data_IF_487304869730
#
_entry.id   IF_487304869730
#
_cell.length_a   1.000
_cell.length_b   1.000
_cell.length_c   1.000
_cell.angle_alpha   90.00
_cell.angle_beta   90.00
_cell.angle_gamma   90.00
#
_symmetry.space_group_name_H-M   'P 1'
#
loop_
_entity.id
_entity.type
_entity.pdbx_description
1 polymer ?
#
# COMPACT_ATOMS: atom_id res chain seq x y z
N UNK A 1 74.54 -20.72 45.54
CA UNK A 1 74.66 -19.15 45.62
C UNK A 1 73.03 -19.06 44.60
N UNK A 2 72.20 -18.85 45.63
CA UNK A 2 71.11 -17.86 45.67
C UNK A 2 69.97 -18.39 44.49
N UNK A 3 68.98 -19.33 45.22
CA UNK A 3 67.34 -18.31 45.45
C UNK A 3 66.76 -17.36 43.78
N UNK A 4 65.68 -18.30 43.22
CA UNK A 4 64.56 -17.39 43.20
C UNK A 4 63.14 -18.46 42.51
N UNK A 5 62.80 -19.53 43.06
CA UNK A 5 61.67 -19.73 42.62
C UNK A 5 60.44 -18.05 42.02
N UNK A 6 60.06 -18.52 40.81
CA UNK A 6 58.99 -17.08 40.28
C UNK A 6 57.73 -18.68 40.19
N UNK A 7 57.09 -18.33 41.16
CA UNK A 7 55.31 -18.37 41.07
C UNK A 7 54.76 -17.68 40.16
N UNK A 8 54.17 -18.58 38.94
CA UNK A 8 53.56 -17.74 38.20
C UNK A 8 52.08 -17.78 38.82
N UNK A 9 51.16 -16.97 39.05
CA UNK A 9 50.29 -17.27 39.44
C UNK A 9 49.26 -16.99 38.13
N UNK A 10 48.94 -17.75 37.80
CA UNK A 10 47.68 -17.59 36.71
C UNK A 10 46.52 -17.02 37.57
N UNK A 11 46.21 -15.75 37.43
CA UNK A 11 44.67 -15.49 37.44
C UNK A 11 43.79 -15.11 36.68
N UNK A 12 43.11 -16.60 37.05
CA UNK A 12 41.48 -17.07 36.27
C UNK A 12 40.49 -15.63 36.14
N UNK A 13 40.50 -15.23 35.19
CA UNK A 13 39.61 -14.40 34.80
C UNK A 13 38.32 -15.04 34.32
N UNK A 14 37.68 -15.20 35.01
CA UNK A 14 36.01 -15.66 35.50
C UNK A 14 35.15 -14.41 34.43
N UNK A 15 35.35 -14.33 32.94
CA UNK A 15 34.54 -13.96 32.25
C UNK A 15 33.04 -13.95 32.51
N UNK A 16 32.52 -13.17 33.17
CA UNK A 16 31.11 -13.35 33.73
C UNK A 16 30.51 -13.07 32.31
N UNK A 17 30.05 -13.96 31.71
CA UNK A 17 29.52 -14.13 30.41
C UNK A 17 28.04 -13.16 30.86
N UNK A 18 27.84 -11.89 30.62
CA UNK A 18 26.48 -11.42 30.72
C UNK A 18 25.80 -12.04 29.58
N UNK A 19 24.63 -12.96 30.21
CA UNK A 19 23.64 -13.80 29.32
C UNK A 19 22.86 -12.68 28.49
N UNK A 20 23.57 -12.32 27.09
CA UNK A 20 22.58 -11.42 26.41
C UNK A 20 21.83 -12.23 26.03
N UNK A 21 20.13 -11.74 26.83
CA UNK A 21 18.77 -12.13 26.54
C UNK A 21 18.64 -11.51 24.93
N UNK A 22 18.99 -12.24 23.87
CA UNK A 22 18.36 -11.96 22.84
C UNK A 22 16.53 -11.74 22.99
N UNK A 23 16.20 -10.82 22.88
CA UNK A 23 14.64 -11.27 22.75
C UNK A 23 14.33 -11.92 21.21
N UNK A 24 13.82 -12.97 21.29
CA UNK A 24 13.47 -13.99 20.52
C UNK A 24 12.34 -12.83 19.59
N UNK A 25 12.74 -12.08 18.33
CA UNK A 25 12.07 -11.72 17.90
C UNK A 25 10.67 -12.34 17.29
N UNK A 26 9.24 -12.11 17.74
CA UNK A 26 8.02 -12.86 17.61
C UNK A 26 7.60 -12.86 16.05
N UNK A 27 8.04 -13.81 15.72
CA UNK A 27 8.29 -13.99 14.01
C UNK A 27 6.62 -13.90 13.15
N UNK A 28 5.71 -13.55 13.97
CA UNK A 28 4.27 -12.89 14.07
C UNK A 28 3.97 -11.55 13.83
N UNK A 29 4.09 -10.55 13.24
CA UNK A 29 3.40 -9.64 13.43
C UNK A 29 1.87 -9.78 13.37
N UNK A 30 1.53 -8.61 14.16
CA UNK A 30 -0.05 -8.72 13.98
C UNK A 30 -0.84 -8.16 12.88
N UNK A 31 -0.08 -7.03 12.27
CA UNK A 31 -0.77 -6.39 10.75
C UNK A 31 0.90 -6.23 10.44
N UNK A 32 0.58 -6.43 9.15
CA UNK A 32 1.68 -5.95 8.15
C UNK A 32 0.89 -4.76 7.33
N UNK A 33 1.90 -3.58 7.20
CA UNK A 33 1.61 -2.57 6.04
C UNK A 33 2.34 -2.01 5.57
N UNK A 34 1.95 -2.13 4.38
CA UNK A 34 3.13 -2.54 2.61
C UNK A 34 2.36 -1.10 1.80
N UNK A 35 2.94 0.12 1.60
CA UNK A 35 2.92 1.00 1.23
C UNK A 35 3.77 1.05 0.39
N UNK A 36 3.38 1.56 -0.99
CA UNK A 36 3.73 1.64 -1.92
C UNK A 36 3.20 3.46 -2.90
N UNK A 37 4.40 3.79 -3.23
CA UNK A 37 4.38 5.60 -3.21
C UNK A 37 4.72 5.74 -4.60
N UNK A 38 3.29 5.25 -5.35
CA UNK A 38 3.54 5.46 -6.39
C UNK A 38 4.51 6.79 -7.73
N UNK A 39 5.62 6.16 -8.66
CA UNK A 39 6.03 7.31 -8.90
C UNK A 39 7.15 7.40 -8.07
N UNK A 40 7.53 7.03 -6.85
CA UNK A 40 8.47 7.51 -6.01
C UNK A 40 9.99 6.77 -6.23
N UNK A 41 11.13 8.03 -6.26
CA UNK A 41 12.45 7.37 -6.99
C UNK A 41 13.08 7.57 -5.94
N UNK A 42 13.93 6.56 -5.82
CA UNK A 42 14.78 5.95 -4.72
C UNK A 42 15.55 7.43 -4.59
N UNK A 43 15.80 7.86 -4.83
CA UNK A 43 17.08 9.56 -4.61
C UNK A 43 16.00 10.46 -4.06
N UNK A 44 15.01 10.37 -3.91
CA UNK A 44 14.17 11.27 -2.98
C UNK A 44 14.48 11.39 -1.62
N UNK A 45 14.75 9.86 -1.30
CA UNK A 45 15.08 9.75 0.16
C UNK A 45 16.28 10.39 0.36
N UNK A 46 17.25 10.80 -0.25
CA UNK A 46 18.84 11.20 0.40
C UNK A 46 18.53 12.72 -0.35
N UNK A 47 17.93 13.10 -1.37
CA UNK A 47 17.27 14.63 -1.59
C UNK A 47 16.83 15.06 -0.74
N UNK A 48 15.74 14.61 -0.18
CA UNK A 48 15.04 15.32 0.70
C UNK A 48 15.42 15.16 2.12
N UNK A 49 16.51 14.17 2.96
CA UNK A 49 16.40 13.66 3.97
C UNK A 49 16.44 14.51 4.94
N UNK A 50 16.87 15.73 5.09
CA UNK A 50 17.44 17.01 5.56
C UNK A 50 15.83 17.58 6.42
N UNK A 51 14.84 17.33 5.12
CA UNK A 51 13.44 18.04 5.57
C UNK A 51 12.49 17.00 6.25
N UNK A 52 13.02 15.48 6.40
CA UNK A 52 12.43 14.80 7.11
C UNK A 52 11.90 14.60 8.52
N UNK A 53 10.73 15.23 9.07
CA UNK A 53 10.34 14.64 10.73
C UNK A 53 10.47 13.44 11.22
N UNK A 54 10.27 13.05 12.31
CA UNK A 54 10.85 12.13 12.89
C UNK A 54 9.98 10.58 12.75
N UNK A 55 8.78 11.03 12.51
CA UNK A 55 7.91 9.79 12.41
C UNK A 55 7.66 9.07 11.33
N UNK A 56 8.04 9.59 9.71
CA UNK A 56 7.77 9.14 8.79
C UNK A 56 9.26 8.54 8.01
N UNK A 57 9.78 9.36 6.92
CA UNK A 57 10.52 8.32 6.27
C UNK A 57 12.16 8.39 7.44
N UNK A 58 12.36 9.65 8.14
CA UNK A 58 13.60 9.22 9.09
C UNK A 58 13.79 8.11 9.87
N UNK A 59 12.29 7.97 10.87
CA UNK A 59 12.13 6.96 10.87
C UNK A 59 12.38 5.31 10.43
N UNK A 60 11.55 5.17 9.06
CA UNK A 60 12.03 4.15 8.56
C UNK A 60 13.64 3.90 8.00
N UNK A 61 14.67 5.25 7.91
CA UNK A 61 16.12 4.86 7.62
C UNK A 61 16.56 4.57 8.85
N UNK A 62 16.37 4.98 9.83
CA UNK A 62 17.17 4.77 11.08
C UNK A 62 16.88 3.84 11.85
N UNK A 63 15.84 3.47 11.68
CA UNK A 63 15.22 2.17 12.54
C UNK A 63 14.57 0.90 11.71
N UNK A 64 14.42 1.26 10.41
CA UNK A 64 14.36 -0.11 9.24
C UNK A 64 15.08 -0.50 8.81
N UNK A 65 15.44 -1.45 8.04
CA UNK A 65 16.12 -2.16 7.14
C UNK A 65 15.95 -1.35 5.82
N UNK A 66 16.71 -0.84 5.43
CA UNK A 66 16.86 0.32 3.61
C UNK A 66 17.77 -0.52 3.01
N UNK A 67 17.04 -1.04 2.03
CA UNK A 67 17.90 -1.72 0.79
C UNK A 67 18.13 -0.26 -0.56
N UNK A 68 19.31 0.28 -0.47
CA UNK A 68 19.72 1.16 -1.88
C UNK A 68 19.68 0.87 -2.99
N UNK A 69 19.75 -0.59 -3.29
CA UNK A 69 20.39 -0.90 -4.52
C UNK A 69 19.05 -2.13 -5.19
N UNK A 70 17.72 -1.85 -5.08
CA UNK A 70 16.50 -2.28 -5.57
C UNK A 70 15.97 -1.80 -6.13
N UNK A 71 15.85 -2.39 -7.90
CA UNK A 71 15.32 -2.45 -8.98
C UNK A 71 14.39 -3.15 -9.59
N UNK A 72 13.69 -2.85 -10.37
CA UNK A 72 12.63 -3.26 -11.45
C UNK A 72 13.61 -3.66 -12.27
N UNK A 73 13.79 -5.67 -12.46
CA UNK A 73 13.92 -6.11 -13.13
C UNK A 73 13.39 -6.25 -14.38
N UNK A 74 12.44 -5.13 -15.22
CA UNK A 74 12.06 -5.65 -16.08
C UNK A 74 11.60 -3.97 -17.15
N UNK A 75 11.61 -4.33 -18.37
CA UNK A 75 11.09 -2.97 -18.96
C UNK A 75 10.10 -2.20 -18.90
N UNK A 76 8.78 -2.55 -18.71
CA UNK A 76 7.34 -2.51 -18.68
C UNK A 76 7.12 -1.61 -17.02
N UNK A 77 7.98 -0.39 -16.77
CA UNK A 77 7.63 0.08 -15.58
C UNK A 77 6.20 1.04 -15.18
N UNK A 78 5.20 0.57 -15.69
CA UNK A 78 3.38 0.52 -15.42
C UNK A 78 3.21 0.69 -14.06
N UNK A 79 2.23 1.12 -13.52
CA UNK A 79 1.54 1.07 -12.48
C UNK A 79 1.22 -0.60 -11.93
N UNK A 80 0.54 -0.87 -13.08
CA UNK A 80 -0.27 -1.96 -13.13
C UNK A 80 1.04 -3.63 -12.85
N UNK A 81 1.80 -3.53 -13.77
CA UNK A 81 2.75 -4.29 -13.72
C UNK A 81 3.64 -4.15 -12.38
N UNK A 82 3.91 -3.32 -11.79
CA UNK A 82 4.60 -2.57 -10.66
C UNK A 82 4.18 -3.23 -9.58
N UNK A 83 2.30 -2.94 -8.67
CA UNK A 83 2.15 -3.32 -7.73
C UNK A 83 1.29 -4.89 -8.04
N UNK A 84 1.47 -5.64 -8.87
CA UNK A 84 1.52 -6.81 -9.35
C UNK A 84 2.97 -8.03 -9.19
N UNK A 85 3.86 -7.43 -9.47
CA UNK A 85 4.89 -7.78 -9.23
C UNK A 85 5.59 -7.53 -7.78
N UNK A 86 5.05 -6.77 -7.13
CA UNK A 86 5.22 -6.51 -5.68
C UNK A 86 5.03 -7.00 -4.92
N UNK A 87 3.85 -7.65 -5.36
CA UNK A 87 3.03 -8.64 -4.32
C UNK A 87 2.85 -9.79 -4.66
N UNK A 88 2.97 -10.10 -6.03
CA UNK A 88 3.76 -11.85 -6.18
C UNK A 88 4.90 -12.29 -6.12
N UNK A 89 5.82 -11.46 -6.29
CA UNK A 89 7.17 -11.54 -6.53
C UNK A 89 7.40 -12.18 -7.94
N UNK A 90 6.35 -12.47 -8.69
CA UNK A 90 6.82 -12.40 -10.35
C UNK A 90 6.69 -12.04 -11.06
N UNK A 91 7.37 -11.66 -12.22
CA UNK A 91 7.58 -11.24 -12.99
C UNK A 91 6.42 -10.97 -13.83
N UNK A 92 6.46 -9.82 -14.88
CA UNK A 92 4.75 -9.76 -15.66
C UNK A 92 4.57 -10.97 -16.95
N UNK A 93 5.66 -12.16 -16.88
CA UNK A 93 5.71 -13.29 -17.72
C UNK A 93 4.98 -14.60 -16.62
N UNK A 94 4.86 -14.20 -15.32
CA UNK A 94 4.23 -15.32 -14.90
C UNK A 94 3.37 -14.55 -14.28
N UNK A 95 3.09 -13.43 -13.77
CA UNK A 95 1.65 -12.59 -13.14
C UNK A 95 0.94 -12.04 -14.31
N UNK A 96 1.33 -12.49 -15.68
CA UNK A 96 0.76 -11.94 -16.39
C UNK A 96 0.14 -10.22 -16.74
N UNK A 97 0.74 -9.48 -15.85
CA UNK A 97 0.61 -7.69 -16.45
C UNK A 97 1.36 -7.54 -16.78
N UNK A 98 0.79 -6.81 -18.04
CA UNK A 98 2.23 -6.43 -18.65
C UNK A 98 1.35 -4.50 -19.19
N UNK A 99 0.49 -4.13 -18.68
CA UNK A 99 0.49 -2.55 -19.13
C UNK A 99 -0.97 -1.98 -17.78
N UNK A 100 -1.08 -0.86 -17.64
CA UNK A 100 -2.34 -0.26 -17.20
C UNK A 100 -3.60 -0.54 -18.06
N UNK A 101 -3.30 -0.94 -19.22
CA UNK A 101 -4.21 -1.30 -20.17
C UNK A 101 -3.54 -1.65 -21.69
N UNK A 102 -4.10 -2.37 -22.53
CA UNK A 102 -3.95 -3.23 -23.35
C UNK A 102 -5.05 -2.94 -24.43
N UNK A 103 -4.87 -3.52 -25.81
CA UNK A 103 -5.69 -3.83 -26.80
C UNK A 103 -6.54 -5.37 -26.34
N UNK A 104 -7.76 -5.75 -26.52
CA UNK A 104 -7.86 -6.66 -25.81
C UNK A 104 -8.64 -7.40 -27.59
N UNK A 105 -7.94 -8.21 -27.99
CA UNK A 105 -8.26 -9.31 -29.59
C UNK A 105 -9.67 -9.54 -30.07
N UNK A 106 -10.53 -9.88 -28.46
CA UNK A 106 -12.02 -10.85 -28.52
C UNK A 106 -12.85 -9.85 -28.55
N UNK A 107 -12.36 -9.02 -28.01
CA UNK A 107 -13.96 -7.58 -27.34
C UNK A 107 -13.78 -6.29 -28.39
N UNK A 108 -11.85 -6.31 -29.07
CA UNK A 108 -11.72 -5.30 -30.27
C UNK A 108 -11.72 -4.06 -29.93
N UNK A 109 -10.72 -3.73 -28.39
CA UNK A 109 -11.02 -2.55 -27.70
C UNK A 109 -10.18 -2.24 -26.68
N UNK A 110 -9.60 -1.18 -26.32
CA UNK A 110 -8.70 -1.07 -25.20
C UNK A 110 -9.50 -1.89 -23.99
N UNK A 111 -8.79 -2.48 -22.86
CA UNK A 111 -9.64 -2.67 -21.80
C UNK A 111 -8.56 -2.28 -20.49
N UNK A 112 -8.88 -1.75 -19.49
CA UNK A 112 -7.72 -2.04 -18.21
C UNK A 112 -7.32 -2.83 -17.66
N UNK A 113 -6.30 -2.99 -17.19
CA UNK A 113 -5.76 -3.87 -16.56
C UNK A 113 -6.10 -5.18 -15.21
N UNK A 114 -7.57 -4.15 -14.82
CA UNK A 114 -8.59 -4.35 -14.00
C UNK A 114 -9.74 -4.80 -14.18
N UNK A 115 -10.53 -3.94 -15.48
CA UNK A 115 -11.51 -4.41 -15.95
C UNK A 115 -12.27 -5.37 -16.21
N UNK A 116 -13.13 -5.92 -15.52
CA UNK A 116 -14.35 -7.34 -15.14
C UNK A 116 -15.53 -6.70 -15.65
N UNK A 117 -16.07 -7.22 -16.77
CA UNK A 117 -17.63 -7.35 -17.03
C UNK A 117 -18.41 -8.11 -16.42
N UNK A 118 -17.79 -9.04 -15.75
CA UNK A 118 -18.41 -10.57 -15.23
C UNK A 118 -19.04 -9.37 -13.58
N UNK A 119 -18.41 -8.53 -13.71
CA UNK A 119 -18.15 -8.02 -12.27
C UNK A 119 -19.32 -6.33 -12.20
N UNK A 120 -20.10 -6.01 -10.77
CA UNK A 120 -20.10 -4.62 -10.85
C UNK A 120 -19.88 -3.69 -10.13
N UNK A 121 -19.55 -2.43 -10.16
CA UNK A 121 -18.77 -1.41 -8.96
C UNK A 121 -20.04 -1.01 -8.00
N UNK A 122 -19.64 -0.62 -6.79
CA UNK A 122 -20.81 -0.98 -5.92
C UNK A 122 -20.00 -0.13 -5.19
N UNK A 123 -20.92 1.39 -4.32
CA UNK A 123 -21.10 2.52 -4.03
C UNK A 123 -21.02 3.87 -4.89
N UNK A 124 -21.19 3.87 -6.67
CA UNK A 124 -21.97 4.67 -6.96
C UNK A 124 -23.36 4.36 -7.53
N UNK A 125 -24.09 5.08 -7.91
CA UNK A 125 -25.63 4.61 -9.07
C UNK A 125 -25.64 4.57 -9.70
N UNK A 126 -26.22 3.26 -10.01
CA UNK A 126 -26.31 2.62 -11.49
C UNK A 126 -25.55 1.11 -11.40
N UNK A 127 -26.11 0.33 -12.43
CA UNK A 127 -24.73 -0.87 -12.59
C UNK A 127 -23.65 -0.77 -13.78
N UNK A 128 -22.72 -0.45 -13.44
CA UNK A 128 -21.08 -0.29 -13.95
C UNK A 128 -20.57 -1.22 -13.99
N UNK A 129 -19.43 -1.52 -15.11
CA UNK A 129 -18.65 -2.59 -15.12
C UNK A 129 -17.89 -2.76 -14.38
N UNK A 130 -17.43 -3.78 -13.20
CA UNK A 130 -16.75 -3.86 -12.41
C UNK A 130 -15.04 -3.89 -12.41
N UNK A 131 -14.58 -4.01 -11.55
CA UNK A 131 -13.18 -4.44 -11.95
C UNK A 131 -12.54 -5.38 -10.98
N UNK A 132 -10.94 -6.76 -10.73
CA UNK A 132 -11.05 -7.33 -10.39
C UNK A 132 -10.08 -7.99 -10.49
N UNK A 133 -9.05 -8.90 -9.87
CA UNK A 133 -8.08 -9.70 -10.14
C UNK A 133 -7.76 -10.73 -11.41
N UNK A 134 -8.93 -10.81 -11.90
CA UNK A 134 -9.14 -11.87 -12.86
C UNK A 134 -8.03 -12.24 -14.04
N UNK A 135 -7.31 -10.82 -14.20
CA UNK A 135 -6.21 -10.80 -15.20
C UNK A 135 -5.01 -11.29 -14.90
N UNK A 136 -5.05 -11.29 -13.44
CA UNK A 136 -3.55 -12.19 -12.58
C UNK A 136 -3.30 -13.56 -12.70
N UNK A 137 -1.98 -13.96 -12.55
CA UNK A 137 -1.76 -15.43 -13.39
C UNK A 137 -1.25 -15.97 -12.26
N UNK A 138 -0.74 -15.04 -11.15
CA UNK A 138 -0.31 -15.65 -9.43
C UNK A 138 -0.67 -15.22 -8.57
N UNK A 139 -0.23 -16.40 -7.61
CA UNK A 139 -0.77 -15.92 -6.36
C UNK A 139 -0.07 -14.32 -5.42
N UNK A 140 -0.35 -14.06 -4.50
CA UNK A 140 0.01 -12.84 -4.39
C UNK A 140 0.24 -13.13 -2.42
N UNK A 141 0.94 -12.23 -1.84
CA UNK A 141 1.79 -12.37 -0.20
C UNK A 141 0.27 -12.35 0.43
N UNK A 142 -0.94 -11.73 0.11
CA UNK A 142 -1.93 -12.02 0.58
C UNK A 142 -2.78 -12.88 0.55
N UNK A 143 -2.54 -13.70 -0.67
CA UNK A 143 -3.51 -14.97 -0.82
C UNK A 143 -2.64 -16.34 -0.29
N UNK A 144 -1.11 -16.24 -0.04
CA UNK A 144 -0.35 -17.53 0.51
C UNK A 144 -0.52 -17.23 2.31
N UNK A 145 -0.84 -15.83 2.59
CA UNK A 145 -1.69 -15.64 3.96
C UNK A 145 -2.89 -15.83 4.33
N UNK A 146 -3.43 -15.64 3.08
CA UNK A 146 -4.83 -16.61 3.68
C UNK A 146 -4.87 -17.92 3.71
N UNK A 147 -4.29 -18.91 2.45
CA UNK A 147 -3.71 -20.41 2.67
C UNK A 147 -2.97 -20.56 3.94
N UNK A 148 -2.06 -19.63 4.20
CA UNK A 148 -1.35 -20.09 5.40
C UNK A 148 -2.29 -20.42 6.80
N UNK A 149 -2.87 -19.04 6.91
CA UNK A 149 -3.86 -18.99 7.89
C UNK A 149 -5.39 -19.47 7.72
N UNK A 150 -5.73 -20.65 7.07
CA UNK A 150 -6.90 -21.39 6.45
C UNK A 150 -8.02 -19.84 6.74
N UNK A 151 -7.84 -19.14 6.02
CA UNK A 151 -8.71 -17.75 5.73
C UNK A 151 -8.66 -16.73 6.89
N UNK A 152 -7.95 -17.07 8.43
CA UNK A 152 -8.43 -16.28 8.87
C UNK A 152 -7.50 -15.07 9.23
N UNK A 153 -6.75 -14.92 8.02
CA UNK A 153 -6.08 -13.28 7.78
C UNK A 153 -7.09 -12.49 7.41
N UNK A 154 -6.81 -11.22 7.95
CA UNK A 154 -7.45 -10.58 7.31
C UNK A 154 -6.60 -9.54 6.11
N UNK A 155 -6.78 -9.37 4.82
CA UNK A 155 -6.26 -8.90 3.77
C UNK A 155 -6.99 -7.80 2.62
N UNK A 156 -6.84 -6.42 2.79
CA UNK A 156 -7.48 -5.76 2.38
C UNK A 156 -6.08 -4.76 1.43
N UNK A 157 -6.55 -4.05 -0.02
CA UNK A 157 -6.17 -3.11 -0.68
C UNK A 157 -6.85 -2.17 -0.64
N UNK A 158 -5.84 -1.07 -0.57
CA UNK A 158 -6.56 0.21 -0.80
C UNK A 158 -5.58 1.27 -1.70
N UNK A 159 -6.21 2.04 -2.35
CA UNK A 159 -5.58 3.39 -3.56
C UNK A 159 -6.46 4.07 -3.98
N UNK A 160 -5.78 5.25 -4.72
CA UNK A 160 -7.08 6.38 -5.43
C UNK A 160 -7.24 5.22 -6.67
N UNK A 161 -6.00 4.39 -6.65
CA UNK A 161 -6.22 4.02 -8.30
C UNK A 161 -6.45 2.57 -8.32
N UNK A 162 -7.22 1.90 -8.63
CA UNK A 162 -8.19 0.69 -8.82
C UNK A 162 -7.20 -1.11 -8.13
N UNK A 163 -6.32 -0.36 -9.91
CA UNK A 163 -5.22 -1.59 -9.86
C UNK A 163 -4.56 -1.51 -8.74
N UNK A 164 -4.12 -0.55 -8.18
CA UNK A 164 -3.17 -0.23 -7.12
C UNK A 164 -3.63 -1.14 -5.64
N UNK A 165 -4.77 -0.83 -5.57
CA UNK A 165 -5.51 -1.61 -4.75
C UNK A 165 -5.96 -3.26 -5.00
N UNK A 166 -6.51 -3.46 -5.79
CA UNK A 166 -6.96 -4.78 -6.39
C UNK A 166 -5.64 -6.13 -6.79
N UNK A 167 -3.93 -5.54 -7.20
CA UNK A 167 -3.18 -6.52 -7.63
C UNK A 167 -2.67 -6.59 -6.14
N UNK A 168 -1.86 -5.72 -5.39
CA UNK A 168 -1.82 -6.15 -4.12
C UNK A 168 -2.91 -6.68 -3.19
N UNK A 169 -4.34 -6.70 -3.40
CA UNK A 169 -5.04 -7.87 -2.26
C UNK A 169 -5.01 -8.80 -2.61
N UNK A 170 -4.64 -9.15 -3.69
CA UNK A 170 -4.95 -10.54 -4.84
C UNK A 170 -6.29 -11.36 -4.99
N UNK A 171 -6.51 -12.71 -4.88
CA UNK A 171 -7.76 -13.39 -5.53
C UNK A 171 -8.63 -13.54 -3.92
N UNK A 172 -7.75 -13.41 -3.37
CA UNK A 172 -8.51 -14.01 -1.38
C UNK A 172 -8.78 -12.78 -0.70
N UNK A 173 -8.29 -11.32 -1.12
CA UNK A 173 -8.17 -10.54 -0.56
C UNK A 173 -10.40 -10.19 0.18
N UNK A 174 -9.97 -9.66 1.30
CA UNK A 174 -11.29 -9.66 2.20
C UNK A 174 -12.34 -7.94 1.97
N UNK A 175 -11.46 -7.36 0.61
CA UNK A 175 -11.43 -5.90 -0.24
C UNK A 175 -10.44 -5.40 -0.40
N UNK A 176 -10.89 -4.71 -1.76
CA UNK A 176 -10.08 -4.12 -2.52
C UNK A 176 -10.90 -2.35 -2.37
N UNK A 177 -10.52 -1.27 -2.62
CA UNK A 177 -11.07 -0.25 -1.94
C UNK A 177 -10.57 1.21 -2.64
N UNK A 178 -11.36 1.51 -4.17
CA UNK A 178 -10.43 2.90 -4.54
C UNK A 178 -11.32 3.94 -4.47
N UNK A 179 -11.12 4.69 -5.49
CA UNK A 179 -11.89 6.12 -5.05
C UNK A 179 -12.40 6.04 -6.97
N UNK A 180 -13.63 6.33 -7.04
CA UNK A 180 -14.36 6.90 -7.91
C UNK A 180 -14.14 7.85 -8.96
N UNK A 181 -13.10 8.45 -9.67
CA UNK A 181 -12.44 9.53 -10.26
C UNK A 181 -13.35 10.56 -10.03
N UNK A 182 -14.56 10.80 -10.99
CA UNK A 182 -15.44 11.72 -10.94
C UNK A 182 -15.47 12.02 -9.34
N UNK A 183 -15.96 11.48 -8.60
CA UNK A 183 -16.71 12.23 -6.90
C UNK A 183 -15.95 12.12 -5.94
N UNK A 184 -14.74 10.91 -5.67
CA UNK A 184 -14.17 11.01 -4.84
C UNK A 184 -14.41 9.76 -3.80
N UNK A 185 -15.70 9.20 -4.23
CA UNK A 185 -16.23 8.38 -3.39
C UNK A 185 -15.60 6.88 -3.28
N UNK A 186 -14.78 6.68 -2.27
CA UNK A 186 -14.23 5.12 -1.84
C UNK A 186 -15.38 3.87 -2.54
N UNK A 187 -15.19 3.26 -3.50
CA UNK A 187 -15.85 2.08 -4.08
C UNK A 187 -14.95 1.12 -4.13
N UNK A 188 -16.24 -0.09 -4.32
CA UNK A 188 -15.29 -1.46 -4.49
C UNK A 188 -16.11 -2.39 -5.44
N UNK A 189 -16.28 -3.80 -6.09
CA UNK A 189 -17.15 -4.42 -7.23
C UNK A 189 -17.39 -5.41 -6.48
N UNK A 190 -18.66 -6.01 -6.89
CA UNK A 190 -18.98 -7.32 -6.58
C UNK A 190 -18.06 -8.80 -6.39
N UNK A 191 -17.16 -8.27 -6.74
CA UNK A 191 -15.93 -9.81 -6.66
C UNK A 191 -15.44 -9.55 -5.21
N UNK A 192 -15.44 -8.61 -4.39
CA UNK A 192 -15.06 -8.52 -2.81
C UNK A 192 -15.99 -8.43 -2.51
N UNK A 193 -17.38 -7.46 -2.55
CA UNK A 193 -18.26 -7.26 -1.49
C UNK A 193 -19.66 -7.42 -2.40
N UNK A 194 -21.17 -8.09 -1.51
CA UNK A 194 -22.08 -7.33 -2.28
C UNK A 194 -22.86 -6.00 -2.08
N UNK A 195 -22.39 -5.32 -1.16
CA UNK A 195 -22.63 -4.12 -0.78
C UNK A 195 -21.27 -3.35 0.10
N UNK A 196 -21.46 -1.84 -0.03
CA UNK A 196 -20.19 -1.38 0.62
C UNK A 196 -20.58 -1.25 2.24
N UNK A 197 -19.65 -2.26 3.40
CA UNK A 197 -19.47 -2.26 4.59
C UNK A 197 -20.27 -1.05 5.34
N UNK A 198 -20.47 -0.64 6.13
CA UNK A 198 -21.68 0.29 6.90
C UNK A 198 -20.22 1.56 7.22
N UNK A 199 -19.43 1.08 7.42
CA UNK A 199 -18.46 2.18 8.08
C UNK A 199 -17.73 3.15 6.81
N UNK A 200 -17.75 2.18 5.54
CA UNK A 200 -16.88 3.17 4.34
C UNK A 200 -18.23 3.65 3.62
N UNK A 201 -19.80 3.15 3.96
CA UNK A 201 -20.40 3.93 3.64
C UNK A 201 -21.26 5.18 4.77
N UNK A 202 -20.92 5.39 5.67
CA UNK A 202 -20.88 6.38 6.59
C UNK A 202 -19.42 7.34 6.00
N UNK A 203 -18.59 6.96 5.81
CA UNK A 203 -16.80 7.80 5.64
C UNK A 203 -16.88 8.72 3.86
N UNK A 204 -17.97 7.85 3.02
CA UNK A 204 -18.51 8.55 1.89
C UNK A 204 -19.63 9.57 2.37
N UNK A 205 -20.63 8.82 3.08
CA UNK A 205 -21.79 10.02 3.55
C UNK A 205 -21.17 11.41 4.50
N UNK A 206 -20.65 10.79 5.21
CA UNK A 206 -19.67 12.30 5.61
C UNK A 206 -19.05 13.06 5.13
N UNK A 207 -19.00 12.97 3.65
CA UNK A 207 -18.28 13.78 2.49
C UNK A 207 -16.59 14.69 2.82
N UNK A 208 -15.91 13.34 3.39
CA UNK A 208 -14.71 13.65 3.44
C UNK A 208 -13.95 14.38 2.55
N UNK A 209 -14.19 13.90 1.44
CA UNK A 209 -13.70 13.93 0.09
C UNK A 209 -13.32 15.57 0.18
N UNK A 210 -14.83 16.37 0.44
CA UNK A 210 -14.89 17.73 0.51
C UNK A 210 -13.48 18.94 1.42
N UNK A 211 -13.82 18.16 1.90
CA UNK A 211 -12.50 18.56 2.93
C UNK A 211 -11.23 19.13 2.33
N UNK A 212 -10.75 18.18 0.77
CA UNK A 212 -9.64 18.08 -0.39
C UNK A 212 -9.87 19.28 -0.87
N UNK A 213 -11.05 20.11 -1.42
CA UNK A 213 -11.68 20.72 -2.35
C UNK A 213 -11.47 22.08 -2.09
N UNK A 214 -11.25 22.99 -2.93
CA UNK A 214 -10.79 24.55 -2.67
C UNK A 214 -9.86 24.65 -1.69
N UNK A 215 -8.91 23.82 -1.38
CA UNK A 215 -7.15 24.23 -0.60
C UNK A 215 -6.16 24.24 -1.93
N UNK A 216 -5.38 25.61 -0.85
CA UNK A 216 -4.03 25.57 -1.85
C UNK A 216 -3.05 25.02 -0.99
N UNK A 217 -1.93 23.70 -2.07
CA UNK A 217 -0.85 23.74 -2.08
C UNK A 217 -0.21 24.13 -2.02
N UNK A 218 0.89 24.88 -1.03
CA UNK A 218 1.96 26.04 -0.88
C UNK A 218 3.20 25.20 -0.47
N UNK A 219 4.66 25.83 -1.41
CA UNK A 219 5.46 25.78 -0.48
C UNK A 219 5.96 26.39 0.77
N UNK A 220 7.11 25.57 1.25
CA UNK A 220 7.62 26.68 2.52
C UNK A 220 7.76 28.15 2.23
N UNK A 221 7.80 28.76 1.49
CA UNK A 221 7.74 30.10 1.29
C UNK A 221 6.30 30.56 0.74
N UNK A 222 6.10 29.73 0.94
CA UNK A 222 4.03 30.45 1.10
C UNK A 222 3.53 30.63 -0.62
N UNK A 223 4.30 29.96 -1.71
CA UNK A 223 3.76 30.18 -2.69
C UNK A 223 2.94 29.08 -3.01
N UNK A 224 2.13 29.13 -3.82
CA UNK A 224 0.90 28.38 -4.25
C UNK A 224 1.63 27.36 -5.19
N UNK A 225 1.44 26.37 -5.30
CA UNK A 225 2.01 25.14 -5.98
C UNK A 225 0.86 24.93 -7.04
N UNK A 226 -0.07 24.68 -6.26
CA UNK A 226 -1.81 24.11 -7.27
C UNK A 226 -2.53 24.48 -6.52
N UNK A 227 -3.85 24.43 -6.66
CA UNK A 227 -4.65 24.36 -6.08
C UNK A 227 -5.89 23.37 -6.46
N UNK A 228 -7.05 23.04 -5.71
CA UNK A 228 -8.05 22.20 -5.93
C UNK A 228 -9.20 22.68 -5.94
N UNK A 229 -9.55 24.06 -5.84
CA UNK A 229 -10.57 24.49 -6.84
C UNK A 229 -11.02 24.40 -8.17
N UNK A 230 -12.19 24.07 -8.39
CA UNK A 230 -13.01 24.52 -9.82
C UNK A 230 -12.26 25.15 -10.14
N UNK A 231 -12.13 25.06 -11.97
CA UNK A 231 -12.56 26.48 -12.53
C UNK A 231 -13.67 26.62 -13.27
N UNK A 232 -14.23 27.66 -13.01
CA UNK A 232 -15.64 27.90 -13.46
C UNK A 232 -15.82 27.57 -14.68
N UNK A 233 -16.71 26.84 -15.08
CA UNK A 233 -16.66 26.38 -16.99
C UNK A 233 -16.24 25.03 -17.49
N UNK A 234 -15.52 24.63 -16.33
CA UNK A 234 -14.75 23.26 -17.01
C UNK A 234 -15.05 22.12 -15.84
N UNK A 235 -15.82 20.90 -16.73
CA UNK A 235 -15.85 19.94 -16.25
C UNK A 235 -14.42 19.46 -15.38
N UNK A 236 -14.29 19.03 -14.56
CA UNK A 236 -13.22 18.25 -13.61
C UNK A 236 -13.78 17.30 -12.81
N UNK A 237 -12.78 16.22 -12.35
CA UNK A 237 -13.03 15.18 -11.61
C UNK A 237 -12.56 15.50 -10.28
N UNK A 238 -12.73 14.92 -8.62
CA UNK A 238 -12.01 14.85 -7.66
C UNK A 238 -10.36 14.51 -7.68
N UNK A 239 -10.58 13.40 -8.65
CA UNK A 239 -9.29 12.94 -8.92
C UNK A 239 -8.02 14.05 -10.12
N UNK A 240 -8.47 14.91 -10.61
CA UNK A 240 -7.80 15.58 -11.40
C UNK A 240 -7.38 16.71 -10.36
N UNK A 241 -8.15 17.10 -10.05
CA UNK A 241 -8.16 18.53 -8.46
C UNK A 241 -7.10 18.08 -7.96
N UNK A 242 -7.29 16.81 -7.17
CA UNK A 242 -7.01 16.52 -5.66
C UNK A 242 -5.51 15.53 -5.82
N UNK A 243 -5.36 14.49 -6.95
CA UNK A 243 -4.47 13.17 -7.27
C UNK A 243 -2.72 13.91 -7.37
N UNK A 244 -2.88 15.26 -7.49
CA UNK A 244 -1.55 15.71 -8.29
C UNK A 244 -1.18 16.43 -6.63
N UNK A 245 -1.77 16.79 -5.70
CA UNK A 245 -1.29 17.34 -4.56
C UNK A 245 -0.87 16.37 -3.15
N UNK A 246 -0.74 16.80 -2.39
CA UNK A 246 -0.44 15.98 -1.11
C UNK A 246 -1.29 15.65 -0.06
N UNK A 247 -2.67 16.57 -0.81
CA UNK A 247 -4.12 15.89 -0.31
C UNK A 247 -4.57 14.89 -0.63
N UNK A 248 -4.40 14.11 -1.59
CA UNK A 248 -4.70 12.53 -2.22
C UNK A 248 -3.98 11.98 -1.45
N UNK A 249 -3.01 11.54 -1.03
CA UNK A 249 -2.13 10.82 0.33
C UNK A 249 -2.85 10.73 1.47
N UNK A 250 -3.16 12.50 2.07
CA UNK A 250 -3.96 12.54 3.42
C UNK A 250 -5.68 11.63 3.31
N UNK A 251 -6.38 11.64 2.19
CA UNK A 251 -7.46 11.33 2.02
C UNK A 251 -6.79 9.84 2.22
N UNK A 252 -6.30 9.50 1.65
CA UNK A 252 -5.90 7.60 1.78
C UNK A 252 -5.58 7.15 2.89
N UNK A 253 -4.53 7.80 3.98
CA UNK A 253 -4.30 7.65 5.30
C UNK A 253 -5.76 7.68 5.85
N UNK A 254 -6.26 8.86 5.65
CA UNK A 254 -7.32 8.75 6.26
C UNK A 254 -8.45 7.44 6.30
N UNK A 255 -8.49 7.04 5.08
CA UNK A 255 -9.11 5.79 4.66
C UNK A 255 -8.47 4.48 5.51
N UNK A 256 -7.41 4.26 5.58
CA UNK A 256 -6.26 3.44 6.19
C UNK A 256 -6.39 3.38 7.12
N UNK A 257 -6.96 4.62 8.19
CA UNK A 257 -6.80 4.66 9.62
C UNK A 257 -8.20 3.84 10.10
N UNK A 258 -9.39 4.52 9.43
CA UNK A 258 -10.82 4.10 9.54
C UNK A 258 -10.73 2.19 9.16
N UNK A 259 -10.25 2.30 8.27
CA UNK A 259 -10.05 0.48 8.02
C UNK A 259 -9.47 -0.29 8.65
N UNK A 260 -8.06 0.28 9.60
CA UNK A 260 -7.87 -0.64 10.55
C UNK A 260 -8.51 -0.34 11.38
N UNK A 261 -9.38 0.15 11.88
CA UNK A 261 -9.95 0.41 13.54
C UNK A 261 -11.20 -0.35 12.66
N UNK A 262 -12.18 -0.21 12.06
CA UNK A 262 -13.18 -0.92 11.82
C UNK A 262 -13.23 -2.51 11.39
N UNK A 263 -12.03 -2.41 10.53
CA UNK A 263 -11.72 -4.10 10.12
C UNK A 263 -11.09 -4.57 11.53
N UNK A 264 -10.84 -3.97 12.32
CA UNK A 264 -10.15 -4.66 13.45
C UNK A 264 -8.46 -5.18 13.14
N UNK A 265 -8.25 -4.83 12.04
CA UNK A 265 -6.73 -5.09 11.59
C UNK A 265 -5.58 -5.44 13.01
N UNK A 266 -5.08 -6.47 12.50
CA UNK A 266 -3.93 -6.83 14.09
C UNK A 266 -4.60 -7.04 15.30
N UNK A 267 -5.90 -7.02 15.48
CA UNK A 267 -6.41 -7.37 16.98
C UNK A 267 -6.86 -8.77 16.93
N UNK A 268 -6.79 -9.43 15.55
CA UNK A 268 -6.64 -11.06 15.52
C UNK A 268 -6.09 -11.90 15.88
N UNK A 269 -6.52 -13.48 16.10
CA UNK A 269 -5.03 -14.30 15.99
C UNK A 269 -4.30 -14.60 15.28
N UNK A 270 -4.41 -14.26 14.00
CA UNK A 270 -3.82 -14.75 12.44
C UNK A 270 -3.06 -13.29 12.23
N UNK A 271 -1.97 -12.67 11.02
CA UNK A 271 -1.47 -11.63 10.81
C UNK A 271 -2.07 -11.15 9.87
N UNK A 272 -2.62 -9.84 9.57
CA UNK A 272 -3.41 -9.36 8.72
C UNK A 272 -2.44 -8.49 7.66
N UNK A 273 -3.06 -7.71 6.98
CA UNK A 273 -2.61 -7.13 6.17
C UNK A 273 -3.38 -6.05 4.86
N UNK A 274 -2.61 -5.10 5.24
CA UNK A 274 -2.53 -3.90 4.37
C UNK A 274 -2.01 -3.50 3.57
N UNK A 275 -2.13 -3.59 2.23
CA UNK A 275 -1.53 -2.71 1.37
C UNK A 275 -2.56 -1.62 0.50
#
# INVERSE_FOLDING_TARGET
MRFLLRALGVGLLLCVSGTCFGSAYNAHPKLIVIIVIDQFRGDYLERYRDQFGEGGFRLLLERGANFTDCNYDYANTHTAAGHATLLSGAYSNGHGIHANSWWDRQTKRMVTSVQDDGTRLIGLAGSLPGASPHNLLADTLGDELKLATQGKARVFGIALKDRAAIFPAGFAGDGAYWIDYKTGRWITSTYYRSELPKWLSDFNGSKRAEKYLNKEWKDSSGRVLRTTAPVPGQETSFYDLVAATPFANDYEFELARELITYEKLGSGPATDLLT
#
